data_IF_063805224724
#
_entry.id   IF_063805224724
#
_cell.length_a   1.000
_cell.length_b   1.000
_cell.length_c   1.000
_cell.angle_alpha   90.00
_cell.angle_beta   90.00
_cell.angle_gamma   90.00
#
_symmetry.space_group_name_H-M   'P 1'
#
loop_
_entity.id
_entity.type
_entity.pdbx_description
1 polymer ?
#
# COMPACT_ATOMS: atom_id res chain seq x y z
N UNK A 1 -62.84 -27.14 -3.59
CA UNK A 1 -61.59 -27.42 -4.46
C UNK A 1 -61.48 -25.78 -4.59
N UNK A 2 -59.90 -25.81 -4.39
CA UNK A 2 -58.86 -25.08 -4.90
C UNK A 2 -59.23 -23.32 -5.18
N UNK A 3 -58.72 -22.59 -4.70
CA UNK A 3 -57.56 -21.19 -5.13
C UNK A 3 -56.51 -21.16 -4.66
N UNK A 4 -55.35 -21.46 -4.67
CA UNK A 4 -54.32 -21.13 -4.48
C UNK A 4 -53.42 -20.21 -4.83
N UNK A 5 -53.71 -18.60 -4.91
CA UNK A 5 -53.06 -17.65 -5.97
C UNK A 5 -51.62 -17.25 -4.92
N UNK A 6 -50.52 -17.39 -4.81
CA UNK A 6 -49.54 -16.80 -4.45
C UNK A 6 -47.78 -17.44 -4.73
N UNK A 7 -48.41 -16.97 -6.32
CA UNK A 7 -46.49 -17.64 -6.48
C UNK A 7 -46.29 -16.21 -7.68
N UNK A 8 -45.89 -15.01 -7.17
CA UNK A 8 -45.30 -14.22 -7.89
C UNK A 8 -44.46 -13.31 -6.84
N UNK A 9 -43.82 -13.84 -6.48
CA UNK A 9 -42.83 -12.92 -5.04
C UNK A 9 -41.05 -13.65 -5.36
N UNK A 10 -40.58 -14.80 -5.77
CA UNK A 10 -39.92 -15.49 -5.13
C UNK A 10 -38.28 -15.44 -6.57
N UNK A 11 -38.68 -14.90 -7.81
CA UNK A 11 -37.81 -14.28 -8.90
C UNK A 11 -36.60 -13.20 -8.45
N UNK A 12 -37.41 -12.13 -7.61
CA UNK A 12 -36.60 -10.62 -7.73
C UNK A 12 -35.22 -11.15 -6.85
N UNK A 13 -35.66 -12.06 -5.92
CA UNK A 13 -34.12 -12.16 -4.71
C UNK A 13 -32.88 -13.26 -5.19
N UNK A 14 -33.37 -13.53 -6.60
CA UNK A 14 -32.12 -14.63 -6.75
C UNK A 14 -31.42 -13.21 -7.88
N UNK A 15 -31.97 -12.45 -8.40
CA UNK A 15 -31.08 -11.57 -9.20
C UNK A 15 -30.25 -10.77 -8.31
N UNK A 16 -30.30 -10.17 -7.39
CA UNK A 16 -29.67 -9.62 -6.82
C UNK A 16 -28.58 -10.05 -5.94
N UNK A 17 -28.17 -11.14 -5.71
CA UNK A 17 -27.01 -11.77 -5.30
C UNK A 17 -25.91 -12.28 -6.18
N UNK A 18 -26.16 -12.67 -7.98
CA UNK A 18 -25.39 -12.47 -8.59
C UNK A 18 -24.08 -11.41 -8.64
N UNK A 19 -24.59 -9.99 -8.11
CA UNK A 19 -23.59 -8.52 -8.28
C UNK A 19 -23.15 -8.13 -7.23
N UNK A 20 -22.75 -9.71 -6.02
CA UNK A 20 -21.95 -8.74 -5.12
C UNK A 20 -20.81 -10.50 -5.24
N UNK A 21 -20.79 -10.98 -6.47
CA UNK A 21 -19.45 -11.33 -6.83
C UNK A 21 -18.03 -10.82 -6.19
N UNK A 22 -17.15 -10.68 -5.29
CA UNK A 22 -16.08 -10.25 -5.14
C UNK A 22 -15.01 -10.66 -6.52
N UNK A 23 -15.00 -9.28 -7.38
CA UNK A 23 -13.41 -9.79 -8.42
C UNK A 23 -12.29 -10.57 -7.84
N UNK A 24 -12.74 -12.33 -8.27
CA UNK A 24 -11.20 -12.65 -7.56
C UNK A 24 -9.71 -12.47 -8.56
N UNK A 25 -9.26 -11.13 -8.74
CA UNK A 25 -8.12 -10.91 -9.05
C UNK A 25 -7.17 -12.13 -9.45
N UNK A 26 -7.55 -12.27 -11.14
CA UNK A 26 -6.95 -13.37 -11.85
C UNK A 26 -5.68 -13.54 -11.95
N UNK A 27 -5.05 -13.28 -10.65
CA UNK A 27 -3.57 -13.90 -10.73
C UNK A 27 -3.57 -14.79 -11.98
N UNK A 28 -3.19 -14.30 -13.27
CA UNK A 28 -2.11 -14.80 -14.38
C UNK A 28 -0.73 -14.99 -14.47
N UNK A 29 -0.46 -15.93 -13.32
CA UNK A 29 1.09 -16.45 -13.83
C UNK A 29 1.64 -17.33 -14.57
N UNK A 30 1.91 -16.32 -15.74
CA UNK A 30 2.63 -16.88 -16.65
C UNK A 30 4.57 -16.64 -16.36
N UNK A 31 4.56 -18.11 -16.49
CA UNK A 31 6.11 -18.16 -15.93
C UNK A 31 7.05 -18.05 -17.39
N UNK A 32 7.34 -16.74 -17.89
CA UNK A 32 8.46 -16.38 -18.66
C UNK A 32 8.17 -15.20 -18.63
N UNK A 33 9.20 -14.72 -18.43
CA UNK A 33 9.00 -12.60 -17.75
C UNK A 33 8.86 -12.04 -18.74
N UNK A 34 7.69 -12.01 -19.02
CA UNK A 34 7.07 -10.99 -19.67
C UNK A 34 6.48 -9.94 -18.75
N UNK A 35 7.24 -9.38 -18.19
CA UNK A 35 6.66 -8.49 -16.87
C UNK A 35 5.90 -7.29 -17.33
N UNK A 36 4.13 -7.44 -17.82
CA UNK A 36 3.59 -6.45 -18.25
C UNK A 36 4.22 -5.36 -17.57
N UNK A 37 2.88 -3.93 -18.04
CA UNK A 37 2.74 -2.81 -17.18
C UNK A 37 2.86 -3.21 -15.50
N UNK A 38 2.99 -1.80 -14.56
CA UNK A 38 3.27 -1.74 -13.26
C UNK A 38 1.60 -2.10 -12.85
N UNK A 39 1.65 -2.96 -11.91
CA UNK A 39 0.06 -2.64 -11.25
C UNK A 39 -0.48 -1.15 -10.84
N UNK A 40 -1.54 -0.75 -11.49
CA UNK A 40 -2.36 0.28 -11.41
C UNK A 40 -2.70 -0.04 -9.86
N UNK A 41 -2.38 0.91 -8.97
CA UNK A 41 -2.72 0.92 -7.35
C UNK A 41 -2.89 2.22 -7.34
N UNK A 42 -4.01 2.46 -6.29
CA UNK A 42 -3.89 3.86 -5.35
C UNK A 42 -2.55 4.22 -4.69
N UNK A 43 -1.84 3.46 -4.26
CA UNK A 43 -1.10 4.03 -3.49
C UNK A 43 0.48 3.21 -3.74
N UNK A 44 0.67 2.44 -4.63
CA UNK A 44 1.65 1.85 -4.78
C UNK A 44 1.01 0.22 -4.70
N UNK A 45 2.18 -0.88 -4.63
CA UNK A 45 2.21 -1.64 -4.55
C UNK A 45 3.12 -2.42 -4.20
N UNK A 46 3.01 -3.94 -3.58
CA UNK A 46 3.96 -4.52 -2.52
C UNK A 46 5.19 -4.95 -3.19
N UNK A 47 6.42 -4.73 -2.50
CA UNK A 47 7.96 -5.16 -3.08
C UNK A 47 8.28 -6.31 -3.61
N UNK A 48 7.42 -7.13 -3.03
CA UNK A 48 7.45 -8.72 -3.33
C UNK A 48 6.56 -9.25 -4.11
N UNK A 49 6.39 -10.23 -4.63
CA UNK A 49 5.52 -10.71 -5.54
C UNK A 49 4.38 -11.35 -4.82
N UNK A 50 3.07 -11.73 -5.05
CA UNK A 50 2.50 -11.28 -6.73
C UNK A 50 2.52 -9.44 -6.87
N UNK A 51 3.12 -8.74 -6.56
CA UNK A 51 2.78 -7.25 -6.40
C UNK A 51 1.36 -6.77 -6.13
N UNK A 52 0.88 -7.04 -5.50
CA UNK A 52 -0.66 -7.13 -5.21
C UNK A 52 -0.66 -5.35 -4.61
N UNK A 53 -1.78 -4.49 -4.48
CA UNK A 53 -1.82 -3.11 -4.37
C UNK A 53 -1.80 -3.02 -2.60
N UNK A 54 -0.79 -2.18 -2.42
CA UNK A 54 -0.60 -2.29 -0.68
C UNK A 54 -1.00 -1.24 -0.14
N UNK A 55 -1.87 -1.29 1.11
CA UNK A 55 -2.88 -0.31 1.80
C UNK A 55 -1.61 1.16 1.93
N UNK A 56 -2.65 2.18 1.89
CA UNK A 56 -2.28 3.52 2.29
C UNK A 56 -1.33 2.89 3.85
N UNK A 57 -0.24 3.65 4.08
CA UNK A 57 0.89 3.47 4.72
C UNK A 57 1.71 2.40 4.75
N UNK A 58 1.99 1.80 3.78
CA UNK A 58 2.52 0.53 3.86
C UNK A 58 4.21 1.42 3.43
N UNK A 59 3.97 2.32 2.91
CA UNK A 59 5.28 2.93 1.91
C UNK A 59 5.28 4.33 3.14
N UNK A 60 6.41 4.89 3.10
CA UNK A 60 7.02 5.91 3.71
C UNK A 60 7.12 6.98 2.60
N UNK A 61 7.23 8.23 2.71
CA UNK A 61 7.33 9.77 2.11
C UNK A 61 8.43 9.05 1.29
N UNK A 62 9.78 8.79 1.58
CA UNK A 62 10.75 8.16 0.55
C UNK A 62 10.49 7.63 -0.75
N UNK A 63 9.33 6.67 -0.71
CA UNK A 63 8.96 6.04 -2.19
C UNK A 63 7.77 6.71 -2.77
N UNK A 64 8.04 8.05 -2.38
CA UNK A 64 7.31 9.32 -3.54
C UNK A 64 8.03 10.23 -4.01
N UNK A 65 8.03 10.74 -5.26
CA UNK A 65 8.37 12.15 -5.37
C UNK A 65 7.22 12.75 -6.06
N UNK A 66 7.34 13.89 -5.53
CA UNK A 66 6.14 15.05 -5.90
C UNK A 66 4.66 14.15 -5.15
N UNK A 67 4.59 13.43 -4.77
CA UNK A 67 3.55 12.65 -4.36
C UNK A 67 3.02 10.89 -5.15
N UNK A 68 3.84 11.61 -6.15
CA UNK A 68 4.17 9.81 -7.13
C UNK A 68 4.66 8.72 -6.75
N UNK A 69 4.51 7.73 -6.69
CA UNK A 69 4.77 6.55 -6.39
C UNK A 69 6.33 5.82 -7.17
N UNK A 70 7.39 5.75 -7.12
CA UNK A 70 8.47 5.81 -7.57
C UNK A 70 8.43 4.13 -8.13
N UNK A 71 7.58 2.73 -7.65
CA UNK A 71 7.71 1.76 -8.06
C UNK A 71 8.40 1.27 -7.02
N UNK A 72 8.45 -0.34 -7.39
CA UNK A 72 9.05 -1.57 -6.43
C UNK A 72 8.68 -2.50 -7.51
N UNK A 73 10.27 -3.58 -7.16
CA UNK A 73 10.11 -4.69 -8.14
C UNK A 73 10.58 -4.09 -9.35
N UNK A 74 10.57 -4.56 -10.56
CA UNK A 74 10.98 -4.57 -11.92
C UNK A 74 10.57 -2.97 -12.53
N UNK A 75 9.88 -2.74 -11.94
CA UNK A 75 9.58 -1.28 -12.01
C UNK A 75 9.93 -0.34 -11.26
N UNK A 76 10.98 -0.43 -10.37
CA UNK A 76 11.62 0.68 -9.49
C UNK A 76 12.34 2.14 -10.36
N UNK A 77 11.78 2.96 -9.93
CA UNK A 77 12.57 4.28 -11.03
C UNK A 77 12.93 4.90 -10.21
N UNK A 78 13.27 4.51 -8.62
CA UNK A 78 14.25 5.44 -7.88
C UNK A 78 15.46 5.46 -7.78
N UNK A 79 16.00 6.31 -7.43
CA UNK A 79 17.36 6.65 -7.12
C UNK A 79 18.42 5.00 -6.68
N UNK A 80 19.51 5.11 -6.98
CA UNK A 80 20.67 4.07 -6.67
C UNK A 80 21.24 4.23 -5.58
N UNK A 81 21.01 2.93 -4.70
CA UNK A 81 21.38 2.61 -3.23
C UNK A 81 19.93 3.74 -2.56
N UNK A 82 19.08 3.62 -3.16
CA UNK A 82 18.11 3.60 -2.42
C UNK A 82 17.32 2.64 -1.37
N UNK A 83 17.03 3.19 -0.26
CA UNK A 83 16.39 2.55 0.77
C UNK A 83 15.40 3.54 1.65
N UNK A 84 14.34 3.07 1.12
CA UNK A 84 13.44 4.34 2.05
C UNK A 84 12.29 3.05 3.11
N UNK A 85 11.62 3.68 3.77
CA UNK A 85 10.98 3.26 5.03
C UNK A 85 9.67 2.44 4.41
N UNK A 86 9.55 1.57 5.81
CA UNK A 86 7.95 0.48 5.00
C UNK A 86 7.87 0.64 6.57
N UNK A 87 6.01 0.66 6.63
CA UNK A 87 5.51 0.00 7.80
C UNK A 87 4.84 -0.91 7.78
N UNK A 88 5.50 -2.57 8.02
CA UNK A 88 4.85 -3.78 8.24
C UNK A 88 4.18 -3.84 8.94
N UNK A 89 3.37 -2.94 9.82
CA UNK A 89 2.27 -3.27 10.48
C UNK A 89 0.61 -3.21 9.13
N UNK A 90 1.02 -2.57 7.84
CA UNK A 90 0.18 -3.07 6.69
C UNK A 90 0.70 -3.66 6.42
N UNK A 91 1.63 -4.95 6.16
CA UNK A 91 1.96 -5.97 5.76
C UNK A 91 1.25 -7.00 5.97
N UNK A 92 0.28 -7.72 5.21
CA UNK A 92 -0.48 -9.43 5.28
C UNK A 92 0.62 -9.92 5.53
N UNK A 93 1.51 -10.05 5.51
CA UNK A 93 2.30 -11.12 6.16
C UNK A 93 3.23 -11.04 7.52
N UNK A 94 2.93 -9.94 7.95
CA UNK A 94 3.21 -9.56 9.15
C UNK A 94 1.74 -9.27 10.22
N UNK A 95 0.70 -9.97 9.81
CA UNK A 95 -1.03 -10.12 10.38
C UNK A 95 -1.51 -9.01 10.18
N UNK A 96 -1.31 -7.91 9.27
CA UNK A 96 -2.21 -6.90 8.63
C UNK A 96 -3.57 -7.87 7.67
N UNK A 97 -4.89 -7.32 8.76
CA UNK A 97 -6.00 -7.81 8.11
C UNK A 97 -6.69 -6.77 8.34
N UNK A 98 -6.62 -5.71 7.64
CA UNK A 98 -7.54 -4.48 7.20
C UNK A 98 -7.70 -4.08 5.67
N UNK A 99 -8.07 -3.00 5.63
CA UNK A 99 -8.81 -3.39 4.10
C UNK A 99 -7.75 -2.81 3.09
N UNK A 100 -7.73 -3.57 2.39
CA UNK A 100 -6.85 -3.67 0.80
C UNK A 100 -7.42 -2.51 -0.12
N UNK A 101 -6.44 -1.89 -0.57
CA UNK A 101 -6.94 -0.14 -1.36
C UNK A 101 -7.77 -0.20 -2.55
N UNK A 102 -8.80 -0.09 -3.14
CA UNK A 102 -9.45 0.53 -3.50
C UNK A 102 -8.93 1.08 -4.84
N UNK A 103 -9.58 0.99 -6.00
CA UNK A 103 -9.48 2.95 -6.79
C UNK A 103 -10.71 4.08 -6.30
N UNK A 104 -9.27 4.88 -6.00
CA UNK A 104 -10.51 6.19 -5.70
C UNK A 104 -10.63 6.02 -3.77
N UNK A 105 -9.88 5.21 -3.42
CA UNK A 105 -9.62 5.17 -1.60
C UNK A 105 -9.05 6.61 -1.36
N UNK A 106 -9.42 7.26 0.02
CA UNK A 106 -8.90 8.34 0.59
C UNK A 106 -7.65 7.92 1.27
N UNK A 107 -6.50 8.69 1.53
CA UNK A 107 -5.53 8.65 2.15
C UNK A 107 -6.18 8.85 3.92
N UNK A 108 -5.23 7.97 4.88
CA UNK A 108 -5.36 7.85 6.29
C UNK A 108 -4.00 7.72 6.66
N UNK A 109 -3.82 8.94 7.26
CA UNK A 109 -2.55 9.23 8.01
C UNK A 109 -1.99 8.86 8.97
N UNK A 110 -1.13 7.68 9.32
CA UNK A 110 -0.57 7.20 10.89
C UNK A 110 0.45 5.83 10.28
N UNK A 111 1.41 6.78 9.38
CA UNK A 111 2.86 6.12 9.21
C UNK A 111 3.76 5.59 9.74
N UNK A 112 4.43 4.46 10.81
CA UNK A 112 5.26 4.29 11.24
C UNK A 112 6.24 3.30 10.95
N UNK A 113 7.49 4.38 10.19
CA UNK A 113 8.36 3.15 9.49
C UNK A 113 9.07 2.62 10.87
N UNK A 114 9.11 1.38 10.25
CA UNK A 114 10.05 -0.02 10.71
C UNK A 114 10.81 -0.62 10.56
N UNK A 115 11.03 -0.73 8.98
CA UNK A 115 12.01 -1.55 8.46
C UNK A 115 12.28 -0.18 7.06
N UNK A 116 13.77 -0.55 6.65
CA UNK A 116 13.87 0.26 5.28
C UNK A 116 14.75 -1.16 4.12
N UNK A 117 13.85 -0.67 3.14
CA UNK A 117 13.89 -1.83 1.87
C UNK A 117 13.99 -1.07 0.41
N UNK A 118 15.59 -1.40 -0.21
CA UNK A 118 15.32 -1.30 -1.07
C UNK A 118 14.11 -1.40 -2.46
N UNK A 119 14.60 -1.13 -3.58
CA UNK A 119 13.47 -1.13 -4.73
C UNK A 119 13.33 -2.40 -4.60
N UNK A 120 14.35 -3.61 -4.57
CA UNK A 120 13.72 -4.92 -4.75
C UNK A 120 13.36 -5.62 -3.61
N UNK A 121 13.29 -4.58 -2.31
CA UNK A 121 12.40 -5.73 -1.54
C UNK A 121 13.67 -6.19 -0.43
N UNK A 122 14.87 -5.64 -0.39
CA UNK A 122 15.64 -6.05 0.33
C UNK A 122 15.97 -5.57 1.25
N UNK A 123 15.97 -5.73 2.49
CA UNK A 123 16.49 -5.04 3.95
C UNK A 123 17.25 -4.34 4.10
N UNK A 124 17.51 -3.15 4.65
CA UNK A 124 18.71 -2.03 4.31
C UNK A 124 18.39 -1.30 5.30
N UNK A 125 19.43 -0.28 5.12
CA UNK A 125 19.94 1.24 6.19
C UNK A 125 19.32 2.00 5.61
N UNK A 126 18.06 3.17 5.60
CA UNK A 126 17.41 4.34 5.15
C UNK A 126 18.77 5.31 5.62
N UNK A 127 19.43 6.63 5.04
CA UNK A 127 19.94 7.58 5.07
C UNK A 127 19.35 8.21 6.23
N UNK A 128 18.27 7.74 6.42
CA UNK A 128 17.55 8.89 7.77
C UNK A 128 17.16 8.22 8.78
N UNK A 129 16.16 8.13 9.84
CA UNK A 129 14.81 7.87 10.75
C UNK A 129 13.92 7.54 10.32
N UNK A 130 13.14 7.52 10.60
CA UNK A 130 12.00 7.39 10.21
C UNK A 130 10.48 8.36 10.95
N UNK A 131 11.63 8.92 11.92
CA UNK A 131 10.38 9.73 13.54
C UNK A 131 10.34 10.76 13.02
N UNK A 132 10.76 11.60 11.92
CA UNK A 132 10.34 12.39 11.03
C UNK A 132 9.21 11.88 9.86
N UNK A 133 8.61 10.91 9.59
CA UNK A 133 7.78 10.44 8.31
C UNK A 133 6.24 10.15 9.07
N UNK A 134 5.66 10.72 8.48
CA UNK A 134 4.34 10.96 9.46
C UNK A 134 3.23 10.94 8.42
N UNK A 135 3.40 10.95 6.94
CA UNK A 135 2.42 10.61 5.87
C UNK A 135 3.16 10.31 4.14
N UNK A 136 3.04 9.38 3.83
CA UNK A 136 3.44 8.80 2.43
C UNK A 136 2.86 10.07 1.46
N UNK A 137 3.73 10.61 0.37
CA UNK A 137 3.24 11.36 -0.73
C UNK A 137 2.88 12.92 0.02
N UNK A 138 2.05 13.61 -1.37
CA UNK A 138 2.06 14.84 -1.16
C UNK A 138 1.24 15.34 0.11
N UNK A 139 1.88 16.30 1.47
CA UNK A 139 1.27 16.61 2.11
C UNK A 139 1.24 18.08 1.71
N UNK A 140 0.32 18.69 1.15
CA UNK A 140 -0.26 19.90 0.47
C UNK A 140 -0.07 20.81 2.04
N UNK A 141 1.00 21.56 2.64
CA UNK A 141 1.15 21.91 3.10
C UNK A 141 3.10 23.03 3.45
N UNK A 142 2.78 23.88 2.91
CA UNK A 142 4.25 24.58 2.61
C UNK A 142 4.21 25.71 3.94
N UNK A 143 5.47 24.62 4.46
CA UNK A 143 6.44 25.88 5.76
C UNK A 143 7.47 25.41 5.70
N UNK A 144 8.27 27.02 6.06
CA UNK A 144 9.77 27.01 6.00
C UNK A 144 10.34 26.97 7.26
N UNK A 145 11.55 25.57 7.15
CA UNK A 145 12.43 25.86 8.77
C UNK A 145 12.45 24.99 9.57
N UNK A 146 12.26 23.81 9.87
CA UNK A 146 12.65 22.81 11.24
C UNK A 146 14.24 22.69 11.20
N UNK A 147 14.82 23.88 12.21
CA UNK A 147 15.91 23.89 12.68
C UNK A 147 16.24 22.62 13.73
N UNK A 148 16.76 21.65 13.25
CA UNK A 148 17.60 20.45 13.98
C UNK A 148 18.25 20.61 15.07
N UNK A 149 17.59 19.85 16.02
CA UNK A 149 18.26 20.49 17.72
C UNK A 149 18.83 19.20 17.46
N UNK A 150 20.17 19.09 18.25
CA UNK A 150 21.14 17.77 18.37
C UNK A 150 20.68 17.49 19.94
N UNK A 151 20.14 16.15 19.91
CA UNK A 151 19.95 15.61 21.04
C UNK A 151 21.19 15.50 22.55
N UNK A 152 20.80 15.54 23.55
CA UNK A 152 21.86 16.00 24.48
C UNK A 152 22.31 13.81 24.58
N UNK A 153 23.15 13.78 24.64
CA UNK A 153 24.01 12.25 25.16
C UNK A 153 23.91 12.25 27.06
N UNK A 154 23.05 11.54 27.26
CA UNK A 154 22.74 11.18 28.90
C UNK A 154 23.79 10.16 28.96
N UNK A 155 24.98 10.22 29.45
CA UNK A 155 25.95 9.07 30.27
C UNK A 155 25.11 8.73 31.38
N UNK A 156 25.86 7.42 31.32
CA UNK A 156 25.36 6.58 32.60
C UNK A 156 26.55 6.01 33.83
N UNK A 157 26.73 6.94 34.64
CA UNK A 157 27.65 6.00 36.05
C UNK A 157 26.40 6.23 37.30
#
# INVERSE_FOLDING_TARGET
>A
MASWKTFGLSAVAVAALALAAPSTDRAQVSIGVNLGPAPICPYGYFDYAPYACAPYGYYGPDWFTGGVFIGAGPWFHGPHGFYGHVDNRYDPHYGYHGPMPARGEVPFNHFHGNEARDGQGHIGNAPHGPEGEHAPGFSGHGGPGGVGHPGGGGGHH
#
